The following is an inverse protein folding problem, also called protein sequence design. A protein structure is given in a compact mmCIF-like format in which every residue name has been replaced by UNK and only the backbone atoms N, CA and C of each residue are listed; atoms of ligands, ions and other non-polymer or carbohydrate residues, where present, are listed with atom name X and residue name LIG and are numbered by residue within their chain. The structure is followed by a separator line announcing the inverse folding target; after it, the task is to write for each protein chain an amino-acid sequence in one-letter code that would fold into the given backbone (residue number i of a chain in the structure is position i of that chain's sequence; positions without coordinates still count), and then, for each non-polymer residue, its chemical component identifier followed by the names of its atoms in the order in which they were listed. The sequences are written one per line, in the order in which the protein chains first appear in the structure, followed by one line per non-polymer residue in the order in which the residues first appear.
data_IF_429361405125
#
_entry.id   IF_429361405125
#
_cell.length_a   1.000
_cell.length_b   1.000
_cell.length_c   1.000
_cell.angle_alpha   90.00
_cell.angle_beta   90.00
_cell.angle_gamma   90.00
#
_symmetry.space_group_name_H-M   'P 1'
#
loop_
_entity.id
_entity.type
_entity.pdbx_description
1 polymer ?
#
# COMPACT_ATOMS: atom_id res chain seq x y z
N UNK A 1 58.54 8.28 4.85
CA UNK A 1 58.93 9.89 4.23
C UNK A 1 57.19 9.78 3.57
N UNK A 2 56.35 11.07 3.17
CA UNK A 2 55.83 12.02 4.52
C UNK A 2 54.47 12.30 4.76
N UNK A 3 53.94 12.30 6.19
CA UNK A 3 53.17 13.01 6.68
C UNK A 3 52.40 14.26 6.05
N UNK A 4 51.32 14.20 6.40
CA UNK A 4 50.88 15.20 6.68
C UNK A 4 49.14 14.88 6.66
N UNK A 5 48.01 14.71 8.32
CA UNK A 5 47.83 16.32 8.92
C UNK A 5 46.08 16.16 8.21
N UNK A 6 45.27 16.03 9.07
CA UNK A 6 44.60 16.47 10.46
C UNK A 6 44.13 18.04 10.10
N UNK A 7 42.67 17.54 9.56
CA UNK A 7 41.83 19.02 10.31
C UNK A 7 40.35 18.82 10.27
N UNK A 8 39.15 18.32 11.41
CA UNK A 8 38.85 19.07 12.39
C UNK A 8 38.05 19.87 11.76
N UNK A 9 36.62 19.97 11.36
CA UNK A 9 35.61 21.29 12.19
C UNK A 9 34.45 20.03 12.54
N UNK A 10 34.49 20.61 14.27
CA UNK A 10 33.95 20.50 15.10
C UNK A 10 32.68 21.85 14.83
N UNK A 11 31.36 21.96 13.85
CA UNK A 11 30.43 22.68 13.73
C UNK A 11 29.16 22.66 15.02
N UNK A 12 29.29 23.39 16.06
CA UNK A 12 28.77 23.97 17.37
C UNK A 12 27.28 24.03 16.70
N UNK A 13 26.47 24.15 17.81
CA UNK A 13 25.11 25.25 18.70
C UNK A 13 24.04 25.36 17.59
N UNK A 14 22.76 25.13 18.17
CA UNK A 14 21.47 25.83 18.35
C UNK A 14 20.23 24.42 18.90
N UNK A 15 20.04 24.45 20.17
CA UNK A 15 19.61 25.26 20.78
C UNK A 15 18.21 25.54 20.42
N UNK A 16 16.97 24.53 20.32
CA UNK A 16 15.70 24.74 20.60
C UNK A 16 15.00 25.26 21.72
N UNK A 17 15.32 26.12 22.17
CA UNK A 17 13.92 26.39 23.71
C UNK A 17 12.63 26.01 23.49
N UNK A 18 11.94 25.52 23.75
CA UNK A 18 10.64 25.55 24.14
C UNK A 18 10.17 26.13 25.03
N UNK A 19 9.66 27.36 25.30
CA UNK A 19 9.56 27.77 25.71
C UNK A 19 7.64 27.53 26.54
N UNK A 20 7.95 26.66 27.58
CA UNK A 20 6.72 26.46 29.15
C UNK A 20 5.88 27.41 28.83
N UNK A 21 4.50 27.13 29.36
CA UNK A 21 3.43 27.26 30.22
C UNK A 21 2.74 28.61 30.07
N UNK A 22 1.74 28.65 30.41
CA UNK A 22 0.86 28.99 31.44
C UNK A 22 -0.10 30.55 30.75
N UNK A 23 -1.03 30.30 30.31
CA UNK A 23 -2.61 31.50 31.38
C UNK A 23 -3.71 30.98 30.81
N UNK A 24 -4.49 30.28 32.52
CA UNK A 24 -5.24 30.86 32.72
C UNK A 24 -7.02 31.00 32.15
N UNK A 25 -8.04 29.79 32.49
CA UNK A 25 -8.38 29.81 33.53
C UNK A 25 -9.20 30.93 33.99
N UNK A 26 -10.80 31.12 33.28
CA UNK A 26 -11.68 32.12 33.68
C UNK A 26 -13.24 32.17 32.56
N UNK A 27 -14.23 32.25 33.15
CA UNK A 27 -15.26 31.65 34.23
C UNK A 27 -16.27 31.38 33.74
N UNK A 28 -17.18 30.59 34.39
CA UNK A 28 -18.46 29.77 34.49
C UNK A 28 -19.47 31.02 33.64
N UNK A 29 -20.11 30.57 32.84
CA UNK A 29 -21.61 31.10 32.55
C UNK A 29 -22.95 30.35 32.15
N UNK A 30 -23.65 29.87 32.65
CA UNK A 30 -24.85 29.40 32.27
C UNK A 30 -25.12 28.21 32.41
N UNK A 31 -26.08 27.49 33.33
CA UNK A 31 -27.07 26.31 33.28
C UNK A 31 -28.06 26.25 32.53
N UNK A 32 -28.49 25.69 31.65
CA UNK A 32 -29.92 25.58 30.94
C UNK A 32 -29.58 24.27 29.86
N UNK A 33 -31.04 24.03 29.61
CA UNK A 33 -30.93 22.39 29.03
C UNK A 33 -31.26 21.53 29.89
N UNK A 34 -32.40 20.84 29.97
CA UNK A 34 -32.70 19.44 29.75
C UNK A 34 -32.72 19.07 28.72
N UNK A 35 -32.43 17.61 28.96
CA UNK A 35 -32.72 16.97 27.60
C UNK A 35 -33.28 15.32 28.38
N UNK A 36 -33.88 15.20 28.53
CA UNK A 36 -34.98 13.79 28.41
C UNK A 36 -34.93 13.75 26.86
N UNK A 37 -34.06 13.05 26.09
CA UNK A 37 -34.52 11.62 25.43
C UNK A 37 -33.19 11.02 25.15
N UNK A 38 -32.97 9.92 25.59
CA UNK A 38 -32.03 8.69 25.02
C UNK A 38 -32.26 8.24 23.82
N UNK A 39 -30.86 8.61 22.63
CA UNK A 39 -30.98 8.05 21.69
C UNK A 39 -30.92 6.94 22.09
N UNK A 40 -31.91 5.65 21.05
CA UNK A 40 -31.99 4.19 20.88
C UNK A 40 -30.57 4.04 20.68
N UNK A 41 -30.41 2.89 21.29
CA UNK A 41 -28.83 2.22 20.83
C UNK A 41 -28.96 1.66 19.15
N UNK A 42 -28.47 2.23 17.82
CA UNK A 42 -28.53 1.56 16.66
C UNK A 42 -27.56 0.42 16.86
N UNK A 43 -28.10 -0.92 16.82
CA UNK A 43 -27.53 -2.08 16.75
C UNK A 43 -27.01 -2.06 15.21
N UNK A 44 -25.43 -3.22 15.49
CA UNK A 44 -24.23 -3.36 14.38
C UNK A 44 -24.96 -3.22 13.13
N UNK A 45 -24.20 -1.71 12.39
CA UNK A 45 -24.46 -1.22 11.45
C UNK A 45 -22.76 -2.54 10.61
N UNK A 46 -24.14 -2.79 10.26
CA UNK A 46 -23.09 -4.69 9.02
C UNK A 46 -24.01 -3.85 7.80
N UNK A 47 -23.43 -2.74 7.25
CA UNK A 47 -23.20 -2.07 5.87
C UNK A 47 -22.22 -1.25 5.36
N UNK A 48 -21.11 -1.19 4.84
CA UNK A 48 -20.61 -0.42 3.66
C UNK A 48 -19.88 -1.06 2.82
N UNK A 49 -20.81 -1.96 1.99
CA UNK A 49 -20.05 -2.33 0.64
C UNK A 49 -20.36 -0.95 -0.21
N UNK A 50 -19.53 0.23 -0.62
CA UNK A 50 -19.61 1.01 -1.76
C UNK A 50 -17.82 1.39 -1.91
N UNK A 51 -17.87 0.45 -2.64
CA UNK A 51 -16.53 1.17 -3.67
C UNK A 51 -15.41 1.88 -3.76
N UNK A 52 -15.36 2.57 -2.87
CA UNK A 52 -14.09 3.60 -2.83
C UNK A 52 -12.59 3.65 -1.75
N UNK A 53 -11.81 2.76 -2.23
CA UNK A 53 -10.95 2.83 -1.01
C UNK A 53 -10.27 3.83 -0.17
N UNK A 54 -9.78 3.79 0.70
CA UNK A 54 -9.71 5.09 1.88
C UNK A 54 -8.30 5.83 0.64
N UNK A 55 -8.13 7.14 1.23
CA UNK A 55 -7.00 7.35 0.56
C UNK A 55 -5.23 7.15 1.27
N UNK A 56 -5.93 5.87 2.92
CA UNK A 56 -4.79 5.72 3.12
C UNK A 56 -4.66 4.51 2.55
N UNK A 57 -5.43 3.71 2.04
CA UNK A 57 -5.50 2.49 1.59
C UNK A 57 -5.04 2.38 0.20
N UNK A 58 -5.11 3.58 -0.57
CA UNK A 58 -4.43 4.25 -1.82
C UNK A 58 -2.82 3.88 -1.91
N UNK A 59 -2.65 5.28 -0.49
CA UNK A 59 -1.33 5.25 -0.17
C UNK A 59 -0.26 3.97 0.15
N UNK A 60 -0.94 4.04 0.91
CA UNK A 60 -0.61 1.95 1.13
C UNK A 60 -0.07 1.30 0.38
N UNK A 61 -0.76 1.23 -0.52
CA UNK A 61 -0.93 0.26 -1.59
C UNK A 61 0.25 0.30 -2.52
N UNK A 62 0.81 2.02 -2.90
CA UNK A 62 1.38 2.84 -3.52
C UNK A 62 2.56 2.28 -2.85
N UNK A 63 2.76 2.49 -1.78
CA UNK A 63 3.81 2.29 -1.47
C UNK A 63 4.62 1.03 -1.28
N UNK A 64 3.78 0.16 -0.81
CA UNK A 64 3.53 -1.71 -0.99
C UNK A 64 3.86 -1.77 -2.31
N UNK A 65 3.72 -1.63 -3.67
CA UNK A 65 3.85 -1.67 -5.12
C UNK A 65 5.93 -1.19 -5.30
N UNK A 66 5.99 0.09 -4.30
CA UNK A 66 7.08 0.83 -4.81
C UNK A 66 8.29 -0.76 -4.20
N UNK A 67 8.20 -0.65 -2.93
CA UNK A 67 8.86 -1.83 -2.44
C UNK A 67 9.15 -2.70 -2.94
N UNK A 68 8.24 -3.42 -3.30
CA UNK A 68 7.88 -4.73 -3.56
C UNK A 68 8.60 -4.93 -5.25
N UNK A 69 8.50 -3.51 -5.81
CA UNK A 69 8.99 -3.74 -7.30
C UNK A 69 10.23 -3.37 -7.19
N UNK A 70 10.97 -2.79 -6.59
CA UNK A 70 12.31 -2.27 -6.43
C UNK A 70 13.08 -3.35 -5.53
N UNK A 71 12.55 -4.48 -4.82
CA UNK A 71 13.22 -5.83 -4.28
C UNK A 71 13.16 -6.80 -5.27
N UNK A 72 12.37 -6.96 -6.39
CA UNK A 72 12.32 -7.77 -7.06
C UNK A 72 13.06 -6.96 -8.10
N UNK A 73 13.62 -5.88 -8.71
CA UNK A 73 14.33 -5.54 -9.84
C UNK A 73 15.59 -5.22 -9.26
N UNK A 74 15.78 -4.55 -8.15
CA UNK A 74 17.47 -4.30 -7.56
C UNK A 74 17.69 -5.22 -6.29
N UNK A 75 16.25 -5.69 -5.42
CA UNK A 75 17.06 -6.16 -3.79
C UNK A 75 17.14 -7.12 -4.31
N UNK A 76 17.60 -7.81 -2.95
CA UNK A 76 18.01 -9.07 -2.36
C UNK A 76 17.01 -10.39 -3.32
N UNK A 77 15.95 -9.98 -3.20
CA UNK A 77 14.96 -10.98 -3.93
C UNK A 77 14.96 -11.12 -5.62
N UNK A 78 15.95 -10.45 -6.24
CA UNK A 78 16.24 -10.58 -7.88
C UNK A 78 16.25 -11.74 -7.89
N UNK A 79 15.31 -12.68 -8.49
CA UNK A 79 15.21 -13.89 -9.01
C UNK A 79 15.53 -13.26 -10.48
N UNK A 80 16.74 -13.77 -11.25
CA UNK A 80 16.75 -13.92 -12.56
C UNK A 80 15.71 -14.46 -13.26
N UNK A 81 14.85 -15.56 -13.47
CA UNK A 81 14.15 -16.42 -13.61
C UNK A 81 12.70 -15.76 -13.93
N UNK A 82 12.12 -14.60 -13.12
CA UNK A 82 10.99 -13.42 -13.21
C UNK A 82 11.27 -12.64 -13.77
N UNK A 83 12.54 -11.93 -14.22
CA UNK A 83 12.57 -11.14 -15.39
C UNK A 83 12.91 -12.00 -16.58
N UNK A 84 13.30 -12.91 -17.00
CA UNK A 84 13.36 -13.66 -17.94
C UNK A 84 11.81 -14.28 -18.13
N UNK A 85 10.90 -14.65 -17.69
CA UNK A 85 9.31 -14.54 -17.48
C UNK A 85 8.73 -13.42 -17.99
N UNK A 86 9.20 -12.19 -17.84
CA UNK A 86 8.37 -10.98 -17.96
C UNK A 86 7.65 -10.50 -17.35
N UNK A 87 7.92 -10.85 -16.21
CA UNK A 87 7.02 -10.17 -14.54
C UNK A 87 6.62 -9.26 -14.33
N UNK A 88 5.81 -8.56 -14.43
CA UNK A 88 5.48 -7.25 -14.18
C UNK A 88 4.18 -7.31 -13.06
N UNK A 89 4.46 -6.00 -12.24
CA UNK A 89 2.93 -5.40 -11.33
C UNK A 89 2.04 -4.81 -11.94
N UNK A 90 0.94 -5.55 -12.18
CA UNK A 90 0.06 -4.36 -12.45
C UNK A 90 -0.44 -3.76 -11.96
N UNK A 91 -1.16 -3.35 -10.85
CA UNK A 91 -2.05 -2.96 -9.55
C UNK A 91 -1.66 -3.81 -7.94
N UNK A 92 -1.55 -2.98 -7.23
CA UNK A 92 -2.06 -3.19 -5.79
C UNK A 92 -2.94 -2.62 -4.75
N UNK A 93 -3.68 -3.92 -4.40
CA UNK A 93 -5.06 -3.58 -3.88
C UNK A 93 -4.91 -3.97 -2.18
N UNK A 94 -5.39 -2.90 -0.88
CA UNK A 94 -5.17 -2.96 0.12
C UNK A 94 -6.18 -3.74 0.99
N UNK A 95 -6.69 -4.87 1.42
CA UNK A 95 -8.16 -4.89 2.40
C UNK A 95 -8.70 -3.85 3.08
N UNK A 96 -9.75 -3.74 3.39
CA UNK A 96 -10.39 -2.56 4.22
C UNK A 96 -9.37 -2.55 5.62
N UNK A 97 -9.52 -3.58 6.64
CA UNK A 97 -8.37 -3.89 7.48
C UNK A 97 -7.05 -3.80 7.33
N UNK A 98 -6.04 -3.12 6.37
CA UNK A 98 -5.08 -3.14 5.63
C UNK A 98 -4.26 -3.73 6.32
N UNK A 99 -4.55 -5.63 6.50
CA UNK A 99 -4.05 -6.89 6.79
C UNK A 99 -3.48 -7.53 5.66
N UNK A 100 -4.31 -7.59 4.50
CA UNK A 100 -3.92 -8.14 3.08
C UNK A 100 -3.69 -7.18 2.48
N UNK A 101 -2.61 -7.53 1.51
CA UNK A 101 -1.69 -6.68 0.29
C UNK A 101 -2.13 -8.06 -0.93
N UNK A 102 -3.30 -7.78 -2.33
CA UNK A 102 -3.21 -7.99 -2.93
C UNK A 102 -2.18 -7.67 -4.34
N UNK A 103 -1.13 -8.71 -4.87
CA UNK A 103 -0.71 -8.15 -5.64
C UNK A 103 -1.18 -8.35 -6.96
N UNK A 104 -1.94 -7.81 -8.17
CA UNK A 104 -2.04 -8.43 -9.57
C UNK A 104 -0.70 -7.98 -9.99
N UNK A 105 -0.22 -9.19 -10.58
CA UNK A 105 0.57 -9.71 -11.46
C UNK A 105 0.66 -9.83 -12.79
N UNK A 106 1.15 -9.63 -13.85
CA UNK A 106 1.25 -10.30 -15.29
C UNK A 106 2.69 -11.06 -15.63
N UNK A 107 2.34 -11.76 -16.44
CA UNK A 107 3.96 -12.57 -16.95
C UNK A 107 3.47 -12.91 -18.41
N UNK A 108 4.30 -13.40 -19.26
CA UNK A 108 4.07 -13.90 -20.53
C UNK A 108 3.29 -15.27 -20.39
N UNK A 109 2.81 -15.70 -21.48
CA UNK A 109 1.67 -16.47 -21.71
C UNK A 109 2.52 -18.14 -21.57
N UNK A 110 2.02 -18.64 -20.36
CA UNK A 110 2.37 -19.94 -20.27
C UNK A 110 3.73 -20.15 -19.43
N UNK A 111 4.10 -19.32 -18.86
CA UNK A 111 4.81 -19.00 -17.74
C UNK A 111 4.63 -18.75 -16.14
N UNK A 112 3.25 -18.59 -16.56
CA UNK A 112 2.28 -18.16 -14.59
C UNK A 112 2.54 -18.97 -13.81
N UNK A 113 2.97 -20.32 -14.01
CA UNK A 113 2.67 -21.78 -13.27
C UNK A 113 4.44 -21.57 -12.69
N UNK A 114 5.29 -20.94 -13.33
CA UNK A 114 6.87 -21.09 -12.84
C UNK A 114 6.86 -19.45 -11.99
N UNK A 115 6.00 -18.82 -12.70
CA UNK A 115 6.41 -17.33 -11.46
C UNK A 115 5.77 -17.27 -10.23
N UNK A 116 4.13 -18.40 -10.71
CA UNK A 116 3.88 -18.57 -8.84
C UNK A 116 4.70 -18.77 -7.94
N UNK A 117 5.55 -20.40 -8.52
CA UNK A 117 6.20 -21.05 -7.58
C UNK A 117 7.45 -20.39 -6.97
N UNK A 118 8.19 -19.27 -7.96
CA UNK A 118 9.14 -18.93 -7.60
C UNK A 118 8.64 -17.63 -6.40
N UNK A 119 7.23 -17.07 -6.43
CA UNK A 119 7.18 -16.20 -6.13
C UNK A 119 6.28 -16.49 -4.48
N UNK A 120 5.85 -17.74 -4.57
CA UNK A 120 5.39 -18.44 -3.31
C UNK A 120 6.86 -18.88 -2.44
N UNK A 121 7.94 -19.22 -3.20
CA UNK A 121 9.54 -19.46 -2.69
C UNK A 121 9.78 -18.03 -1.67
N UNK A 122 9.70 -17.14 -2.74
CA UNK A 122 10.17 -15.85 -2.23
C UNK A 122 9.07 -15.31 -1.44
N UNK A 123 7.91 -15.73 -0.81
CA UNK A 123 6.89 -14.47 -0.44
C UNK A 123 6.68 -14.10 0.91
N UNK A 124 7.34 -15.13 1.95
CA UNK A 124 7.91 -14.65 3.26
C UNK A 124 9.16 -13.60 3.47
N UNK A 125 9.84 -13.58 2.15
CA UNK A 125 11.20 -12.74 2.79
C UNK A 125 10.72 -11.72 2.25
N UNK A 126 10.05 -11.56 0.94
CA UNK A 126 9.23 -10.57 -0.08
C UNK A 126 7.87 -9.42 1.79
N UNK A 127 7.54 -10.43 2.44
CA UNK A 127 6.70 -9.88 3.67
C UNK A 127 7.41 -9.29 4.60
N UNK A 128 8.37 -9.65 4.81
CA UNK A 128 9.87 -9.44 6.26
C UNK A 128 10.10 -7.87 5.64
N UNK A 129 10.35 -7.95 4.24
CA UNK A 129 11.23 -6.42 3.59
C UNK A 129 9.59 -5.64 3.60
N UNK A 130 8.76 -5.97 3.01
CA UNK A 130 7.40 -5.01 3.26
C UNK A 130 7.16 -4.48 4.76
N UNK A 131 7.55 -5.42 5.54
CA UNK A 131 7.21 -4.85 6.97
C UNK A 131 8.30 -4.12 7.45
N UNK A 132 9.66 -3.93 6.92
CA UNK A 132 10.77 -3.35 7.83
C UNK A 132 10.61 -2.05 7.10
N UNK A 133 10.28 -1.81 5.91
CA UNK A 133 9.77 -0.69 5.25
C UNK A 133 8.60 0.00 5.48
N UNK A 134 7.51 -0.49 5.65
CA UNK A 134 6.37 0.34 6.17
C UNK A 134 6.46 0.44 7.94
N UNK A 135 5.92 1.93 7.78
CA UNK A 135 6.06 2.16 9.18
C UNK A 135 4.78 2.28 9.97
N UNK A 136 4.37 0.76 10.36
CA UNK A 136 2.91 -0.10 10.90
C UNK A 136 3.35 -1.07 11.60
N UNK A 137 2.35 -1.35 12.53
CA UNK A 137 2.71 -2.14 13.84
C UNK A 137 1.88 -3.64 13.26
N UNK A 138 1.87 -3.97 12.28
CA UNK A 138 1.07 -5.31 11.94
C UNK A 138 1.75 -5.61 9.99
N UNK A 139 2.69 -6.88 10.29
CA UNK A 139 2.91 -7.23 8.81
C UNK A 139 1.94 -7.56 7.77
N UNK A 140 1.32 -6.86 6.59
CA UNK A 140 0.56 -7.44 6.15
C UNK A 140 0.61 -8.50 5.30
N UNK A 141 -0.49 -9.67 4.92
CA UNK A 141 -0.31 -10.77 4.56
C UNK A 141 -0.54 -10.26 2.50
N UNK A 142 1.00 -10.79 2.45
CA UNK A 142 0.93 -10.51 0.35
C UNK A 142 0.16 -11.53 -0.03
N UNK A 143 -0.42 -11.62 -0.87
CA UNK A 143 -1.17 -12.56 -1.50
C UNK A 143 -0.85 -12.10 -3.57
N UNK A 144 -0.55 -12.95 -4.39
CA UNK A 144 -0.17 -12.86 -5.33
C UNK A 144 -1.14 -13.26 -6.61
N UNK A 145 -1.92 -12.68 -7.00
CA UNK A 145 -2.80 -13.07 -7.91
C UNK A 145 -2.60 -12.43 -8.94
N UNK A 146 -2.60 -13.58 -10.20
CA UNK A 146 -2.57 -13.27 -11.73
C UNK A 146 -4.02 -12.28 -12.12
N UNK A 147 -3.60 -11.04 -12.55
CA UNK A 147 -4.31 -10.53 -13.29
C UNK A 147 -4.98 -10.87 -14.60
N UNK A 148 -7.07 -11.71 -14.13
CA UNK A 148 -7.33 -11.94 -14.88
C UNK A 148 -7.86 -11.08 -15.15
N UNK A 149 -7.66 -10.68 -16.66
CA UNK A 149 -8.65 -9.55 -17.05
C UNK A 149 -10.26 -9.75 -16.89
N UNK A 150 -10.82 -8.57 -16.41
CA UNK A 150 -12.20 -8.33 -16.30
C UNK A 150 -13.22 -9.34 -17.36
N UNK A 151 -13.87 -9.85 -17.19
CA UNK A 151 -14.95 -10.62 -18.19
C UNK A 151 -16.12 -9.36 -18.85
N UNK A 152 -16.27 -9.24 -17.98
CA UNK A 152 -16.89 -7.46 -18.35
C UNK A 152 -16.48 -6.60 -19.43
N UNK A 153 -14.87 -6.90 -19.11
CA UNK A 153 -13.80 -5.98 -20.33
C UNK A 153 -13.94 -6.56 -21.43
N UNK A 154 -14.23 -7.77 -21.35
CA UNK A 154 -14.19 -8.94 -22.72
C UNK A 154 -15.97 -8.64 -23.79
N UNK A 155 -16.32 -8.01 -22.81
CA UNK A 155 -17.65 -7.81 -23.50
C UNK A 155 -17.75 -6.52 -24.13
N UNK A 156 -16.65 -5.10 -23.96
CA UNK A 156 -16.89 -4.28 -24.61
C UNK A 156 -16.52 -4.59 -25.46
N UNK A 157 -15.20 -5.52 -25.90
CA UNK A 157 -14.20 -5.34 -27.21
C UNK A 157 -15.48 -6.14 -28.30
N UNK A 158 -15.83 -7.45 -27.51
CA UNK A 158 -16.90 -7.88 -27.95
C UNK A 158 -18.07 -6.63 -28.81
N UNK A 159 -18.48 -5.75 -28.00
CA UNK A 159 -19.19 -4.84 -28.92
C UNK A 159 -18.25 -3.99 -29.69
N UNK A 160 -16.93 -3.67 -29.46
CA UNK A 160 -17.00 -2.80 -30.45
C UNK A 160 -16.74 -3.48 -31.56
N UNK A 161 -15.67 -4.46 -31.84
CA UNK A 161 -15.47 -5.47 -32.95
C UNK A 161 -17.01 -6.15 -33.65
N UNK A 162 -18.17 -5.67 -33.48
CA UNK A 162 -18.82 -5.43 -33.70
C UNK A 162 -19.70 -4.80 -34.67
N UNK A 163 -19.65 -3.57 -34.35
CA UNK A 163 -19.32 -2.02 -34.82
C UNK A 163 -18.63 -1.50 -35.82
N UNK A 164 -17.48 -1.99 -35.76
CA UNK A 164 -16.64 -2.09 -37.12
C UNK A 164 -17.41 -2.60 -38.29
N UNK A 165 -17.60 -4.12 -38.06
CA UNK A 165 -18.14 -4.92 -39.24
C UNK A 165 -19.50 -4.21 -39.75
N UNK A 166 -20.54 -3.89 -39.13
CA UNK A 166 -20.99 -2.66 -39.65
C UNK A 166 -21.19 -1.12 -40.66
N UNK A 167 -20.31 -0.84 -40.60
CA UNK A 167 -19.85 0.55 -41.60
C UNK A 167 -19.36 -0.17 -42.83
N UNK A 168 -19.37 -1.26 -43.31
CA UNK A 168 -19.04 -1.23 -44.88
C UNK A 168 -20.03 -1.98 -45.50
#
# INVERSE_FOLDING_TARGET
MLRSLLETTIGHSRHNVCPDRHLLRVLNGSQGFSSSQSPKRPGDRKGGKNGQASIRQNRLASEVKAIISAALQQGPCNVPLLQRCGFEIHQVKMSRDLRKAFVLWKALPGMHQTVQKELNSQGKRLRSMVFHHLNMPFSPAIEFLQDKVNPQAQAIDDILSKLDEESD
#
